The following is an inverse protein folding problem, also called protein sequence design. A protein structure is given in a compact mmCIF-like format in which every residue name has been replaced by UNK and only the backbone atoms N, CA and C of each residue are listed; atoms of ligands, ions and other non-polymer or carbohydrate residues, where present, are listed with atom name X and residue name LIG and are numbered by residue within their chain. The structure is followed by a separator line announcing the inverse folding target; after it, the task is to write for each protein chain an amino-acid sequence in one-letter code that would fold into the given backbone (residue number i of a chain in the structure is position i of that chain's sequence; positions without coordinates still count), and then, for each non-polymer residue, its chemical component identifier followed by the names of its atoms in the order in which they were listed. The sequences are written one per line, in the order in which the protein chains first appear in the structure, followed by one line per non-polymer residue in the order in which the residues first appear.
data_IF_026131143497
#
_entry.id   IF_026131143497
#
_cell.length_a   1.000
_cell.length_b   1.000
_cell.length_c   1.000
_cell.angle_alpha   90.00
_cell.angle_beta   90.00
_cell.angle_gamma   90.00
#
_symmetry.space_group_name_H-M   'P 1'
#
loop_
_entity.id
_entity.type
_entity.pdbx_description
1 polymer ?
#
# COMPACT_ATOMS: atom_id res chain seq x y z
N UNK A 1 -4.43 -6.50 -5.16
CA UNK A 1 -3.89 -5.31 -4.50
C UNK A 1 -4.69 -4.06 -4.90
N UNK A 2 -3.98 -3.11 -5.51
CA UNK A 2 -4.60 -1.87 -5.93
C UNK A 2 -3.68 -1.09 -6.87
N UNK A 3 -2.92 -1.84 -7.67
CA UNK A 3 -2.00 -1.23 -8.60
C UNK A 3 -0.95 -2.25 -9.08
N UNK A 4 -0.37 -2.94 -8.11
CA UNK A 4 0.65 -3.94 -8.40
C UNK A 4 -0.01 -5.07 -9.20
N UNK A 5 0.85 -5.88 -9.87
CA UNK A 5 2.28 -5.65 -9.81
C UNK A 5 2.70 -4.45 -10.66
N UNK A 6 3.88 -3.94 -10.37
CA UNK A 6 4.40 -2.79 -11.11
C UNK A 6 3.64 -1.52 -10.74
N UNK A 7 3.48 -1.31 -9.44
CA UNK A 7 2.78 -0.14 -8.95
C UNK A 7 2.83 -0.13 -7.42
N UNK A 8 3.99 0.25 -6.91
CA UNK A 8 4.18 0.31 -5.47
C UNK A 8 3.84 1.70 -4.94
N UNK A 9 3.90 2.67 -5.84
CA UNK A 9 3.60 4.05 -5.48
C UNK A 9 2.07 4.23 -5.44
N UNK A 10 1.39 3.36 -6.17
CA UNK A 10 -0.06 3.42 -6.22
C UNK A 10 -0.64 2.92 -4.89
N UNK A 11 0.15 2.10 -4.21
CA UNK A 11 -0.28 1.55 -2.93
C UNK A 11 -0.06 2.63 -1.86
N UNK A 12 0.98 3.42 -2.06
CA UNK A 12 1.30 4.49 -1.12
C UNK A 12 0.29 5.62 -1.28
N UNK A 13 -0.03 5.92 -2.53
CA UNK A 13 -0.98 6.98 -2.83
C UNK A 13 -2.38 6.54 -2.41
N UNK A 14 -2.63 5.25 -2.56
CA UNK A 14 -3.92 4.68 -2.22
C UNK A 14 -4.05 4.63 -0.69
N UNK A 15 -2.91 4.41 -0.03
CA UNK A 15 -2.89 4.32 1.41
C UNK A 15 -2.98 5.75 1.98
N UNK A 16 -2.51 6.70 1.18
CA UNK A 16 -2.53 8.09 1.57
C UNK A 16 -3.92 8.68 1.30
N UNK A 17 -4.60 8.06 0.33
CA UNK A 17 -5.93 8.51 -0.03
C UNK A 17 -6.97 7.89 0.92
N UNK A 18 -6.67 6.70 1.38
CA UNK A 18 -7.56 5.99 2.28
C UNK A 18 -7.41 6.57 3.70
N UNK A 19 -6.17 6.58 4.16
CA UNK A 19 -5.87 7.10 5.48
C UNK A 19 -4.69 6.34 6.10
N UNK A 20 -3.53 6.54 5.50
CA UNK A 20 -2.33 5.87 5.98
C UNK A 20 -1.12 6.71 5.56
N UNK A 21 0.06 6.15 5.78
CA UNK A 21 1.29 6.84 5.44
C UNK A 21 1.85 6.29 4.12
N UNK A 22 2.16 5.00 4.13
CA UNK A 22 2.70 4.35 2.95
C UNK A 22 2.56 2.84 3.10
N UNK A 23 2.22 2.20 1.99
CA UNK A 23 2.05 0.75 1.98
C UNK A 23 3.08 0.08 1.07
N UNK A 24 2.74 -1.13 0.64
CA UNK A 24 3.62 -1.88 -0.23
C UNK A 24 2.96 -3.17 -0.70
N UNK A 25 3.47 -3.70 -1.80
CA UNK A 25 2.94 -4.92 -2.38
C UNK A 25 3.62 -6.10 -1.71
N UNK A 26 2.80 -6.97 -1.12
CA UNK A 26 3.31 -8.14 -0.43
C UNK A 26 4.49 -8.70 -1.22
N UNK A 27 5.68 -8.39 -0.73
CA UNK A 27 6.90 -8.85 -1.37
C UNK A 27 7.02 -10.36 -1.20
N UNK A 28 6.11 -10.91 -0.40
CA UNK A 28 6.10 -12.35 -0.14
C UNK A 28 5.03 -13.00 -1.03
N UNK A 29 4.39 -12.18 -1.85
CA UNK A 29 3.37 -12.68 -2.75
C UNK A 29 3.69 -12.30 -4.20
N UNK A 30 4.97 -12.09 -4.44
CA UNK A 30 5.43 -11.72 -5.77
C UNK A 30 4.94 -10.32 -6.10
N UNK A 31 4.71 -9.53 -5.06
CA UNK A 31 4.24 -8.18 -5.23
C UNK A 31 2.98 -8.21 -6.09
N UNK A 32 1.83 -8.25 -5.42
CA UNK A 32 0.56 -8.29 -6.11
C UNK A 32 -0.48 -7.48 -5.32
N UNK A 33 -0.53 -7.76 -4.03
CA UNK A 33 -1.46 -7.08 -3.15
C UNK A 33 -1.00 -5.64 -2.91
N UNK A 34 -1.83 -4.90 -2.20
CA UNK A 34 -1.52 -3.51 -1.89
C UNK A 34 -1.80 -3.27 -0.40
N UNK A 35 -0.83 -3.63 0.41
CA UNK A 35 -0.95 -3.47 1.85
C UNK A 35 -0.67 -2.01 2.24
N UNK A 36 -1.11 -1.67 3.44
CA UNK A 36 -0.91 -0.31 3.95
C UNK A 36 -0.14 -0.40 5.27
N UNK A 37 0.91 0.40 5.36
CA UNK A 37 1.73 0.42 6.56
C UNK A 37 1.87 1.85 7.07
N UNK A 38 1.97 1.96 8.39
CA UNK A 38 2.11 3.26 9.03
C UNK A 38 0.90 4.13 8.67
N UNK A 39 0.11 4.44 9.70
CA UNK A 39 -1.07 5.25 9.50
C UNK A 39 -1.15 6.26 10.66
N UNK A 40 -1.70 7.42 10.35
CA UNK A 40 -1.85 8.47 11.35
C UNK A 40 -3.32 8.65 11.68
N UNK A 41 -3.83 7.75 12.49
CA UNK A 41 -5.22 7.79 12.90
C UNK A 41 -5.48 6.88 14.10
N UNK A 42 -4.78 7.17 15.18
CA UNK A 42 -4.92 6.39 16.40
C UNK A 42 -4.94 7.33 17.60
N UNK A 43 -5.99 7.21 18.40
CA UNK A 43 -6.14 8.04 19.57
C UNK A 43 -5.72 9.48 19.25
#
# INVERSE_FOLDING_TARGET
GFGCPGNQLKCNNHCKSISCRAGYCDAATLWLRCTCTDCNGKK
#
